data_IF_492327443238
#
_entry.id   IF_492327443238
#
_cell.length_a   1.000
_cell.length_b   1.000
_cell.length_c   1.000
_cell.angle_alpha   90.00
_cell.angle_beta   90.00
_cell.angle_gamma   90.00
#
_symmetry.space_group_name_H-M   'P 1'
#
loop_
_entity.id
_entity.type
_entity.pdbx_description
1 polymer ?
#
# COMPACT_ATOMS: atom_id res chain seq x y z
N UNK A 1 -22.03 -22.93 9.83
CA UNK A 1 -21.85 -23.51 8.74
C UNK A 1 -23.13 -22.89 8.54
N UNK A 2 -23.61 -22.10 7.26
CA UNK A 2 -24.75 -21.35 6.14
C UNK A 2 -24.76 -21.72 5.26
N UNK A 3 -24.48 -23.21 4.78
CA UNK A 3 -24.27 -23.86 3.59
C UNK A 3 -24.17 -23.06 2.04
N UNK A 4 -22.66 -22.16 2.72
CA UNK A 4 -22.31 -21.06 1.37
C UNK A 4 -21.58 -21.83 0.26
N UNK A 5 -21.33 -21.81 -0.46
CA UNK A 5 -19.95 -22.22 -1.19
C UNK A 5 -19.22 -21.19 -1.26
N UNK A 6 -18.12 -21.30 -1.24
CA UNK A 6 -17.13 -20.27 -0.74
C UNK A 6 -15.53 -20.81 -2.01
N UNK A 7 -14.96 -20.42 -2.83
CA UNK A 7 -13.31 -20.72 -3.43
C UNK A 7 -12.36 -19.28 -2.81
N UNK A 8 -11.56 -19.20 -2.45
CA UNK A 8 -10.03 -18.46 -2.94
C UNK A 8 -9.74 -18.36 -4.43
N UNK A 9 -9.85 -17.42 -4.49
CA UNK A 9 -9.63 -16.62 -6.19
C UNK A 9 -8.20 -16.13 -6.13
N UNK A 10 -8.01 -15.99 -5.15
CA UNK A 10 -6.26 -15.79 -5.23
C UNK A 10 -5.63 -15.21 -3.67
N UNK A 11 -4.94 -14.49 -3.60
CA UNK A 11 -4.08 -14.95 -1.95
C UNK A 11 -5.21 -13.79 -1.29
N UNK A 12 -5.63 -13.33 -1.41
CA UNK A 12 -6.21 -12.48 -0.50
C UNK A 12 -8.00 -11.99 -0.93
N UNK A 13 -8.05 -12.58 -1.82
CA UNK A 13 -9.89 -12.62 -2.45
C UNK A 13 -10.02 -13.90 -2.85
N UNK A 14 -11.69 -13.77 -1.78
CA UNK A 14 -12.71 -15.11 -1.73
C UNK A 14 -13.66 -14.46 -2.59
N UNK A 15 -14.29 -15.71 -3.88
CA UNK A 15 -15.69 -15.40 -3.98
C UNK A 15 -16.73 -16.65 -3.11
N UNK A 16 -18.04 -16.29 -2.44
CA UNK A 16 -18.62 -16.74 -2.08
C UNK A 16 -20.19 -16.73 -2.90
N UNK A 17 -21.11 -17.61 -2.94
CA UNK A 17 -21.92 -17.69 -3.69
C UNK A 17 -22.67 -18.29 -2.73
N UNK A 18 -24.32 -17.46 -2.33
CA UNK A 18 -25.43 -17.92 -1.21
C UNK A 18 -26.43 -17.32 -1.62
N UNK A 19 -27.53 -18.03 -1.24
CA UNK A 19 -29.34 -17.76 -1.21
C UNK A 19 -29.56 -16.14 -0.77
N UNK A 20 -30.45 -15.98 -1.21
CA UNK A 20 -31.22 -14.36 -0.77
C UNK A 20 -31.79 -14.32 1.19
N UNK A 21 -31.71 -16.15 1.15
CA UNK A 21 -32.58 -16.20 2.88
C UNK A 21 -31.29 -16.28 4.07
N UNK A 22 -30.07 -16.73 2.92
CA UNK A 22 -28.78 -16.38 4.40
C UNK A 22 -28.37 -15.24 3.95
N UNK A 23 -28.53 -14.01 3.02
CA UNK A 23 -27.75 -12.83 2.78
C UNK A 23 -28.81 -12.37 3.82
N UNK A 24 -30.45 -12.55 3.95
CA UNK A 24 -31.52 -11.66 5.25
C UNK A 24 -30.95 -12.30 6.31
N UNK A 25 -30.15 -13.28 6.55
CA UNK A 25 -29.89 -13.76 8.01
C UNK A 25 -28.65 -13.34 8.00
N UNK A 26 -27.57 -12.66 7.59
CA UNK A 26 -26.33 -11.66 7.33
C UNK A 26 -26.67 -10.32 7.61
N UNK A 27 -27.52 -9.97 7.07
CA UNK A 27 -27.81 -8.69 7.21
C UNK A 27 -28.57 -8.29 8.51
N UNK A 28 -29.42 -9.22 8.59
CA UNK A 28 -30.05 -9.32 10.29
C UNK A 28 -29.04 -8.80 11.48
N UNK A 29 -27.81 -10.04 11.31
CA UNK A 29 -26.37 -10.28 12.22
C UNK A 29 -25.84 -8.83 11.67
N UNK A 30 -26.00 -7.87 11.13
CA UNK A 30 -25.28 -6.50 10.96
C UNK A 30 -23.82 -7.40 10.21
N UNK A 31 -23.82 -8.28 9.57
CA UNK A 31 -22.70 -9.23 9.19
C UNK A 31 -21.50 -8.76 10.51
N UNK A 32 -21.78 -9.81 11.25
CA UNK A 32 -20.87 -9.39 12.81
C UNK A 32 -19.50 -10.38 12.18
N UNK A 33 -19.63 -10.81 11.17
CA UNK A 33 -18.32 -11.64 11.16
C UNK A 33 -17.15 -10.71 10.76
N UNK A 34 -17.31 -9.44 10.39
CA UNK A 34 -16.34 -8.09 10.76
C UNK A 34 -15.81 -8.02 11.81
N UNK A 35 -16.69 -8.28 13.04
CA UNK A 35 -16.34 -8.38 14.52
C UNK A 35 -15.65 -9.20 14.96
N UNK A 36 -16.14 -10.41 14.37
CA UNK A 36 -15.10 -11.89 14.94
C UNK A 36 -13.75 -11.79 14.30
N UNK A 37 -13.58 -11.21 12.60
CA UNK A 37 -12.38 -11.44 12.36
C UNK A 37 -11.29 -10.09 12.90
N UNK A 38 -11.74 -8.84 13.57
CA UNK A 38 -11.10 -8.24 14.00
C UNK A 38 -10.82 -9.19 15.28
N UNK A 39 -11.83 -9.17 16.63
CA UNK A 39 -11.17 -10.14 17.61
C UNK A 39 -9.87 -10.96 17.46
N UNK A 40 -10.63 -12.25 17.02
CA UNK A 40 -9.74 -13.56 16.25
C UNK A 40 -8.19 -12.74 16.00
N UNK A 41 -8.37 -11.83 14.96
CA UNK A 41 -6.38 -11.45 14.65
C UNK A 41 -6.03 -10.38 15.58
N UNK A 42 -6.55 -9.91 16.03
CA UNK A 42 -6.18 -9.01 17.01
C UNK A 42 -5.77 -10.15 18.28
N UNK A 43 -6.07 -11.01 18.84
CA UNK A 43 -5.65 -12.29 19.77
C UNK A 43 -4.43 -12.63 19.45
N UNK A 44 -4.01 -12.49 18.17
CA UNK A 44 -2.55 -12.82 17.88
C UNK A 44 -1.78 -11.78 16.81
N UNK A 45 -1.87 -10.55 17.89
CA UNK A 45 -0.75 -9.70 17.28
C UNK A 45 -1.26 -9.02 15.94
N UNK A 46 -2.30 -9.33 15.25
CA UNK A 46 -2.39 -9.07 13.79
C UNK A 46 -3.50 -8.35 13.35
N UNK A 47 -3.33 -7.53 12.54
CA UNK A 47 -5.16 -6.50 12.71
C UNK A 47 -5.44 -6.87 10.98
N UNK A 48 -5.58 -7.81 10.85
CA UNK A 48 -6.53 -8.17 9.77
C UNK A 48 -8.24 -7.57 9.76
N UNK A 49 -8.48 -7.22 8.28
CA UNK A 49 -10.00 -6.41 8.11
C UNK A 49 -10.49 -7.61 6.63
N UNK A 50 -12.01 -7.57 7.03
CA UNK A 50 -12.65 -7.99 5.76
C UNK A 50 -13.31 -7.18 5.36
N UNK A 51 -13.38 -6.57 4.00
CA UNK A 51 -14.23 -6.17 3.05
C UNK A 51 -15.32 -6.98 2.34
N UNK A 52 -16.17 -6.59 1.83
CA UNK A 52 -17.33 -7.68 1.31
C UNK A 52 -18.61 -7.07 0.33
N UNK A 53 -17.92 -7.23 -0.85
CA UNK A 53 -19.06 -6.87 -1.73
C UNK A 53 -20.13 -7.95 -2.10
N UNK A 54 -21.08 -7.32 -2.22
CA UNK A 54 -22.56 -8.16 -2.49
C UNK A 54 -23.28 -7.94 -3.43
N UNK A 55 -23.28 -8.60 -4.61
CA UNK A 55 -24.46 -8.12 -5.37
C UNK A 55 -25.93 -9.03 -5.45
N UNK A 56 -26.97 -8.93 -5.66
CA UNK A 56 -28.02 -9.28 -5.34
C UNK A 56 -29.81 -8.51 -5.86
N UNK A 57 -30.40 -9.73 -5.93
CA UNK A 57 -32.04 -8.56 -6.56
C UNK A 57 -32.09 -9.49 -7.98
N UNK A 58 -30.97 -10.21 -8.75
CA UNK A 58 -31.18 -10.89 -10.27
C UNK A 58 -30.92 -11.96 -10.37
N UNK A 59 -31.57 -12.36 -11.27
CA UNK A 59 -31.10 -14.21 -11.51
C UNK A 59 -29.74 -14.49 -12.28
N UNK A 60 -29.26 -13.36 -12.96
CA UNK A 60 -28.11 -13.07 -13.56
C UNK A 60 -26.91 -13.52 -12.87
N UNK A 61 -25.79 -14.29 -13.09
CA UNK A 61 -24.70 -14.87 -12.13
C UNK A 61 -23.58 -14.03 -12.57
N UNK A 62 -23.60 -13.46 -13.97
CA UNK A 62 -22.70 -12.08 -14.42
C UNK A 62 -22.99 -11.08 -13.76
N UNK A 63 -24.40 -11.19 -13.76
CA UNK A 63 -24.70 -9.31 -13.15
C UNK A 63 -24.72 -9.42 -11.62
N UNK A 64 -24.44 -10.14 -11.10
CA UNK A 64 -24.39 -10.26 -9.33
C UNK A 64 -22.76 -10.37 -9.28
N UNK A 65 -22.13 -10.64 -10.17
CA UNK A 65 -20.81 -10.93 -9.98
C UNK A 65 -20.12 -9.19 -10.35
N UNK A 66 -20.72 -8.55 -11.43
CA UNK A 66 -20.41 -7.13 -11.71
C UNK A 66 -20.83 -5.95 -10.71
N UNK A 67 -21.89 -6.82 -9.95
CA UNK A 67 -22.60 -5.32 -8.73
C UNK A 67 -21.36 -6.07 -6.94
N UNK A 68 -21.07 -7.11 -7.11
CA UNK A 68 -20.40 -7.86 -6.21
C UNK A 68 -19.13 -6.84 -6.30
N UNK A 69 -18.48 -6.95 -7.32
CA UNK A 69 -17.20 -6.41 -7.81
C UNK A 69 -17.67 -4.71 -7.88
N UNK A 70 -18.56 -4.02 -8.09
CA UNK A 70 -19.02 -2.70 -7.83
C UNK A 70 -18.88 -2.36 -6.32
N UNK A 71 -19.76 -3.30 -5.48
CA UNK A 71 -19.76 -3.30 -4.08
C UNK A 71 -18.61 -3.08 -3.29
N UNK A 72 -17.55 -4.34 -4.31
CA UNK A 72 -16.58 -4.12 -3.45
C UNK A 72 -15.65 -2.84 -3.15
N UNK A 73 -15.56 -2.61 -4.57
CA UNK A 73 -14.75 -0.98 -5.10
C UNK A 73 -15.30 -0.29 -4.14
N UNK A 74 -16.05 -0.09 -3.84
CA UNK A 74 -16.83 1.29 -3.52
C UNK A 74 -16.52 0.99 -1.43
N UNK A 75 -16.65 -0.33 -1.22
CA UNK A 75 -16.56 -0.57 0.41
C UNK A 75 -14.71 0.54 0.55
N UNK A 76 -13.82 -0.63 -0.83
CA UNK A 76 -12.58 -0.06 -0.50
C UNK A 76 -12.44 1.39 -0.59
N UNK A 77 -12.88 1.94 -1.28
CA UNK A 77 -12.56 3.33 -1.84
C UNK A 77 -13.32 4.30 -0.35
N UNK A 78 -14.19 3.52 0.31
CA UNK A 78 -14.63 3.87 1.99
C UNK A 78 -13.59 3.78 2.91
N UNK A 79 -12.25 3.17 2.74
CA UNK A 79 -11.43 2.53 3.75
C UNK A 79 -11.26 0.81 4.16
N UNK A 80 -12.50 0.46 3.60
CA UNK A 80 -12.36 -0.96 4.15
C UNK A 80 -13.16 -1.15 5.14
N UNK A 81 -13.46 -2.83 5.76
CA UNK A 81 -13.74 -3.04 6.83
C UNK A 81 -15.20 -2.71 7.09
N UNK A 82 -16.05 -3.38 6.05
CA UNK A 82 -17.18 -2.53 5.69
C UNK A 82 -17.77 -4.05 4.56
N UNK A 83 -19.22 -3.80 4.85
CA UNK A 83 -19.88 -4.83 3.79
C UNK A 83 -20.42 -3.61 2.91
N UNK A 84 -20.66 -3.72 1.84
CA UNK A 84 -21.66 -3.09 1.00
C UNK A 84 -22.59 -4.07 0.03
N UNK A 85 -23.62 -4.08 -0.05
CA UNK A 85 -24.82 -4.80 -1.10
C UNK A 85 -24.87 -3.68 -2.15
N UNK A 86 -25.37 -4.40 -2.97
CA UNK A 86 -25.67 -3.50 -3.98
C UNK A 86 -27.01 -4.26 -5.01
N UNK A 87 -27.92 -3.74 -5.53
CA UNK A 87 -29.05 -4.52 -5.95
C UNK A 87 -29.21 -3.82 -7.61
N UNK A 88 -29.98 -4.32 -8.62
CA UNK A 88 -29.67 -3.85 -10.28
C UNK A 88 -30.59 -2.39 -10.28
N UNK A 89 -31.35 -1.74 -9.34
CA UNK A 89 -32.26 -0.70 -9.18
C UNK A 89 -31.09 0.36 -8.66
N UNK A 90 -30.05 -0.40 -8.68
CA UNK A 90 -29.06 1.34 -7.56
C UNK A 90 -29.64 1.44 -6.00
N UNK A 91 -29.94 0.55 -5.56
CA UNK A 91 -29.93 0.19 -3.82
C UNK A 91 -28.62 -0.36 -3.22
N UNK A 92 -27.90 0.29 -2.52
CA UNK A 92 -26.65 0.36 -1.84
C UNK A 92 -26.80 0.51 -0.32
N UNK A 93 -27.00 -0.62 0.75
CA UNK A 93 -27.03 -0.96 1.87
C UNK A 93 -25.19 -0.86 2.42
N UNK A 94 -25.11 -0.56 3.77
CA UNK A 94 -23.86 -0.63 4.08
C UNK A 94 -24.14 -1.37 5.76
N UNK A 95 -23.35 -2.04 6.07
CA UNK A 95 -22.98 -2.95 6.97
C UNK A 95 -21.18 -2.44 7.67
N UNK A 96 -21.24 -2.75 8.90
CA UNK A 96 -19.91 -2.38 9.15
C UNK A 96 -19.20 -0.70 9.41
N UNK A 97 -18.14 -0.49 9.40
CA UNK A 97 -17.71 0.79 9.25
C UNK A 97 -18.06 2.35 10.59
N UNK A 98 -18.46 1.49 11.67
CA UNK A 98 -18.41 1.99 12.99
C UNK A 98 -17.14 3.02 12.97
N UNK A 99 -17.65 4.17 12.66
CA UNK A 99 -16.73 5.11 13.17
C UNK A 99 -15.11 5.53 12.92
N UNK A 100 -14.93 5.82 12.01
CA UNK A 100 -13.19 6.09 11.80
C UNK A 100 -12.23 6.27 12.75
N UNK A 101 -12.14 4.98 13.52
CA UNK A 101 -10.96 5.39 14.39
C UNK A 101 -9.22 5.33 13.78
N UNK A 102 -9.57 4.68 12.09
CA UNK A 102 -8.93 4.15 11.40
C UNK A 102 -8.32 5.78 10.43
N UNK A 103 -9.19 6.60 10.20
CA UNK A 103 -8.92 7.96 9.69
C UNK A 103 -7.56 8.66 10.49
N UNK A 104 -8.31 8.94 11.79
CA UNK A 104 -8.01 9.51 13.05
C UNK A 104 -6.86 9.20 13.61
N UNK A 105 -6.95 7.66 13.61
CA UNK A 105 -5.07 7.03 13.94
C UNK A 105 -4.26 7.01 12.78
N UNK A 106 -4.55 7.17 11.70
CA UNK A 106 -3.79 7.72 10.18
C UNK A 106 -3.35 8.46 10.50
N UNK A 107 -4.40 9.82 10.75
CA UNK A 107 -3.47 10.71 10.47
C UNK A 107 -2.43 11.49 11.53
N UNK A 108 -3.10 10.79 13.07
CA UNK A 108 -1.81 10.79 14.00
C UNK A 108 -0.80 9.81 14.26
N UNK A 109 -0.93 9.24 13.36
CA UNK A 109 0.50 8.23 13.00
C UNK A 109 0.92 8.63 11.40
N UNK A 110 0.12 9.17 10.57
CA UNK A 110 1.31 9.79 9.79
C UNK A 110 2.16 10.96 9.92
N UNK A 111 1.39 11.53 11.06
CA UNK A 111 2.06 12.78 11.67
C UNK A 111 3.28 12.52 12.41
N UNK A 112 3.26 11.43 13.11
CA UNK A 112 4.33 11.09 14.08
C UNK A 112 5.70 10.22 13.31
N UNK A 113 5.07 9.98 12.29
CA UNK A 113 5.90 9.06 11.18
C UNK A 113 6.80 9.64 10.60
N UNK A 114 6.00 11.37 10.15
CA UNK A 114 6.98 12.17 8.85
C UNK A 114 7.63 12.92 9.90
N UNK A 115 7.46 13.20 11.75
CA UNK A 115 8.33 13.80 12.32
C UNK A 115 9.91 12.84 12.29
N UNK A 116 9.39 11.51 12.37
CA UNK A 116 10.35 10.32 12.98
C UNK A 116 11.36 10.30 11.38
N UNK A 117 10.78 10.61 10.44
CA UNK A 117 11.31 10.53 9.07
C UNK A 117 12.22 11.76 8.84
N UNK A 118 11.68 13.16 8.91
CA UNK A 118 12.44 14.38 9.15
C UNK A 118 13.63 14.29 9.98
N UNK A 119 13.39 13.62 11.54
CA UNK A 119 14.48 13.39 11.82
C UNK A 119 15.84 12.27 11.57
N UNK A 120 15.38 11.69 11.11
CA UNK A 120 15.65 10.59 10.23
C UNK A 120 17.07 11.28 9.28
N UNK A 121 16.02 11.99 8.52
CA UNK A 121 17.02 12.53 7.09
C UNK A 121 17.72 13.38 7.88
N UNK A 122 17.10 14.31 8.72
CA UNK A 122 18.35 15.54 9.60
C UNK A 122 19.79 15.06 9.92
N UNK A 123 19.45 13.57 10.74
CA UNK A 123 20.90 13.08 11.00
C UNK A 123 21.42 12.48 9.88
N UNK A 124 21.50 12.45 8.68
CA UNK A 124 21.77 11.77 7.95
C UNK A 124 22.75 12.81 7.15
N UNK A 125 23.72 12.13 5.95
CA UNK A 125 24.86 12.77 5.31
C UNK A 125 23.57 12.82 4.11
N UNK A 126 23.32 12.12 3.68
CA UNK A 126 22.65 11.64 2.61
C UNK A 126 21.67 10.85 2.52
N UNK A 127 20.42 10.59 1.62
CA UNK A 127 19.30 10.34 1.32
C UNK A 127 19.60 9.61 0.03
N UNK A 128 19.05 8.36 0.15
CA UNK A 128 18.99 7.46 -1.12
C UNK A 128 17.37 7.03 -0.83
N UNK A 129 16.73 7.16 -1.98
CA UNK A 129 15.93 6.57 -1.88
C UNK A 129 15.90 5.58 -3.48
N UNK A 130 14.96 4.29 -3.45
CA UNK A 130 14.74 3.47 -4.34
C UNK A 130 13.61 2.83 -4.16
N UNK A 131 12.69 1.97 -5.74
CA UNK A 131 11.70 1.62 -5.51
C UNK A 131 11.83 -0.19 -5.66
N UNK A 132 10.75 -0.53 -6.32
CA UNK A 132 10.90 -1.95 -6.90
C UNK A 132 11.42 -1.67 -8.32
N UNK A 133 12.03 -3.09 -8.93
CA UNK A 133 13.04 -3.26 -9.79
C UNK A 133 12.39 -2.80 -11.20
N UNK A 134 11.39 -2.86 -11.56
CA UNK A 134 10.17 -2.57 -12.30
C UNK A 134 9.69 -0.83 -12.06
N UNK A 135 9.93 0.03 -12.24
CA UNK A 135 9.24 1.32 -11.53
C UNK A 135 7.83 1.39 -12.01
N UNK A 136 7.05 2.04 -11.43
CA UNK A 136 5.67 2.66 -12.13
C UNK A 136 5.91 3.85 -11.38
N UNK A 137 4.88 4.59 -11.94
CA UNK A 137 4.29 5.82 -11.62
C UNK A 137 4.30 6.48 -10.19
N UNK A 138 3.59 5.34 -9.41
CA UNK A 138 3.43 5.50 -7.97
C UNK A 138 5.18 5.10 -7.13
N UNK A 139 5.44 4.09 -7.47
CA UNK A 139 7.33 3.63 -7.07
C UNK A 139 7.97 5.27 -6.97
N UNK A 140 7.88 5.82 -8.53
CA UNK A 140 9.00 7.09 -9.23
C UNK A 140 8.03 8.25 -8.43
N UNK A 141 7.18 8.63 -7.80
CA UNK A 141 6.11 9.71 -7.37
C UNK A 141 7.22 9.55 -6.12
N UNK A 142 7.08 8.53 -5.29
CA UNK A 142 7.33 8.41 -3.99
C UNK A 142 7.99 9.02 -3.72
N UNK A 143 9.80 8.09 -4.60
CA UNK A 143 10.46 8.50 -4.50
C UNK A 143 11.30 10.15 -4.74
N UNK A 144 10.48 10.84 -5.45
CA UNK A 144 11.09 12.08 -5.94
C UNK A 144 10.02 12.60 -4.67
N UNK A 145 8.81 12.72 -4.55
CA UNK A 145 8.62 12.68 -3.10
C UNK A 145 9.43 13.12 -1.80
N UNK A 146 10.16 11.86 -1.50
CA UNK A 146 11.06 11.57 -0.30
C UNK A 146 12.10 12.66 -0.58
N UNK A 147 12.71 12.34 -1.46
CA UNK A 147 14.32 13.56 -1.78
C UNK A 147 13.63 14.88 -1.81
N UNK A 148 12.81 15.12 -2.46
CA UNK A 148 12.20 16.40 -1.94
C UNK A 148 12.07 16.75 -0.31
N UNK A 149 11.44 15.60 0.62
CA UNK A 149 12.05 15.56 1.33
C UNK A 149 13.36 16.36 2.53
N UNK A 150 14.04 15.27 1.86
CA UNK A 150 15.53 15.45 2.23
C UNK A 150 15.98 17.33 1.31
N UNK A 151 15.78 17.65 0.15
CA UNK A 151 16.16 19.04 -0.17
C UNK A 151 15.35 19.87 0.75
N UNK A 152 14.46 19.65 1.53
CA UNK A 152 13.66 20.85 1.96
C UNK A 152 14.14 20.74 3.65
N UNK A 153 14.68 19.54 4.22
CA UNK A 153 15.37 19.84 5.10
C UNK A 153 17.16 19.68 5.21
N UNK A 154 17.15 20.54 3.98
CA UNK A 154 19.19 20.68 3.56
C UNK A 154 19.91 19.48 3.30
N UNK A 155 19.40 18.01 2.98
CA UNK A 155 19.98 16.93 3.22
C UNK A 155 20.26 16.44 1.54
N UNK A 156 21.20 16.68 0.87
CA UNK A 156 21.00 15.80 -0.56
C UNK A 156 20.63 14.56 -0.48
N UNK A 157 19.52 14.49 -1.18
CA UNK A 157 19.17 13.51 -2.18
C UNK A 157 18.90 12.86 -3.29
N UNK A 158 19.00 11.79 -3.36
CA UNK A 158 19.02 10.89 -4.25
C UNK A 158 17.86 9.76 -5.05
N UNK A 159 17.16 9.62 -6.20
CA UNK A 159 16.60 8.60 -6.44
C UNK A 159 17.67 7.59 -6.95
N UNK A 160 17.16 6.64 -6.79
CA UNK A 160 18.28 4.93 -7.14
C UNK A 160 17.32 4.71 -8.67
N UNK A 161 17.83 4.34 -9.74
CA UNK A 161 17.03 3.82 -10.86
C UNK A 161 17.69 3.05 -11.71
N UNK A 162 17.00 2.01 -12.62
CA UNK A 162 17.69 1.25 -13.37
C UNK A 162 17.11 1.78 -14.92
N UNK A 163 18.54 2.79 -15.12
CA UNK A 163 17.90 3.50 -16.75
C UNK A 163 17.39 2.62 -17.95
N UNK A 164 17.88 1.17 -17.71
CA UNK A 164 17.84 0.14 -18.49
C UNK A 164 16.44 -0.55 -18.64
N UNK A 165 16.06 -0.86 -17.78
CA UNK A 165 14.52 -0.80 -17.31
C UNK A 165 13.45 -0.48 -17.23
N UNK A 166 13.50 0.92 -17.42
CA UNK A 166 12.08 1.77 -17.58
C UNK A 166 11.22 1.13 -18.34
N UNK A 167 10.08 1.27 -17.79
CA UNK A 167 8.40 0.94 -18.70
C UNK A 167 8.37 2.89 -19.20
N UNK A 168 7.61 1.95 -20.28
CA UNK A 168 7.24 3.33 -21.46
C UNK A 168 6.26 4.10 -20.52
N UNK A 169 6.10 4.56 -19.71
CA UNK A 169 5.47 5.95 -18.87
C UNK A 169 6.37 6.52 -18.04
N UNK A 170 7.22 6.17 -17.58
CA UNK A 170 8.37 6.32 -16.66
C UNK A 170 9.87 6.83 -17.52
N UNK A 171 9.38 5.87 -18.98
CA UNK A 171 10.78 6.58 -19.67
C UNK A 171 10.51 8.03 -19.89
N UNK A 172 9.00 8.08 -20.69
CA UNK A 172 8.46 9.55 -20.65
C UNK A 172 8.88 10.59 -20.03
N UNK A 173 8.33 10.33 -18.77
CA UNK A 173 8.36 11.30 -17.43
C UNK A 173 10.05 11.66 -17.42
N UNK A 174 11.16 11.22 -17.51
CA UNK A 174 11.97 10.62 -17.17
C UNK A 174 12.99 11.69 -18.42
N UNK A 175 12.38 11.80 -19.67
CA UNK A 175 12.78 12.43 -20.78
C UNK A 175 12.42 14.17 -20.58
N UNK A 176 11.07 14.26 -19.58
CA UNK A 176 10.92 15.45 -19.32
C UNK A 176 11.41 15.76 -18.16
N UNK A 177 11.85 15.33 -17.38
CA UNK A 177 12.92 15.49 -16.14
C UNK A 177 14.10 16.22 -17.28
N UNK A 178 14.53 15.33 -18.46
CA UNK A 178 16.21 15.84 -18.70
C UNK A 178 16.12 16.79 -18.53
N UNK A 179 14.60 17.73 -19.41
CA UNK A 179 14.74 19.13 -20.01
C UNK A 179 15.04 20.60 -19.02
N UNK A 180 14.74 19.90 -17.23
CA UNK A 180 15.11 20.70 -16.38
C UNK A 180 16.06 20.03 -15.89
N UNK A 181 17.34 21.65 -15.86
CA UNK A 181 18.70 21.35 -15.60
C UNK A 181 18.30 21.16 -13.99
N UNK A 182 19.43 20.55 -12.90
CA UNK A 182 20.02 20.28 -12.08
C UNK A 182 18.53 19.26 -11.17
N UNK A 183 17.68 18.88 -11.47
CA UNK A 183 16.93 17.76 -11.02
C UNK A 183 16.91 16.49 -11.85
N UNK A 184 17.42 16.08 -12.91
CA UNK A 184 17.38 15.21 -13.53
C UNK A 184 19.33 14.54 -12.69
N UNK A 185 20.23 15.45 -12.29
CA UNK A 185 21.79 14.67 -11.89
C UNK A 185 21.20 14.34 -10.78
N UNK A 186 19.97 14.39 -9.62
CA UNK A 186 19.17 13.36 -9.02
C UNK A 186 19.41 12.37 -9.14
N UNK A 187 19.16 11.60 -10.05
CA UNK A 187 18.67 10.53 -10.47
C UNK A 187 19.87 9.59 -11.17
N UNK A 188 20.26 8.13 -9.57
CA UNK A 188 21.50 7.80 -10.00
C UNK A 188 21.50 6.20 -10.22
N UNK A 189 22.41 5.85 -10.74
CA UNK A 189 22.34 4.42 -10.81
C UNK A 189 22.77 3.83 -9.26
N UNK A 190 22.41 2.20 -9.33
CA UNK A 190 22.90 1.36 -8.21
C UNK A 190 24.19 1.43 -7.80
N UNK A 191 25.04 1.32 -9.01
CA UNK A 191 26.21 1.35 -8.57
C UNK A 191 27.27 2.90 -8.02
N UNK A 192 26.12 3.80 -8.72
CA UNK A 192 27.15 5.18 -7.89
C UNK A 192 26.60 5.17 -6.66
N UNK A 193 25.14 5.08 -6.48
CA UNK A 193 24.67 4.82 -5.23
C UNK A 193 25.54 4.10 -3.89
N UNK A 194 26.23 2.86 -4.39
CA UNK A 194 26.74 1.90 -3.83
C UNK A 194 28.29 2.96 -3.46
N UNK A 195 28.68 3.52 -4.54
CA UNK A 195 29.77 4.32 -4.26
C UNK A 195 30.04 5.37 -3.30
N UNK A 196 28.66 6.62 -3.55
CA UNK A 196 28.27 7.72 -2.69
C UNK A 196 28.22 7.18 -0.59
N UNK A 197 27.04 6.33 -0.69
CA UNK A 197 26.36 5.67 0.44
C UNK A 197 27.86 5.72 1.57
N UNK A 198 27.47 6.08 2.60
CA UNK A 198 28.55 6.05 3.90
C UNK A 198 27.35 5.34 4.83
N UNK A 199 27.92 4.72 6.07
CA UNK A 199 26.97 3.83 7.27
C UNK A 199 26.37 5.18 8.13
N UNK A 200 26.31 6.32 7.38
CA UNK A 200 25.75 7.24 8.24
C UNK A 200 24.74 7.54 7.10
N UNK A 201 24.41 7.39 5.81
CA UNK A 201 23.36 7.88 4.61
C UNK A 201 21.70 7.44 5.35
N UNK A 202 20.98 7.72 4.78
CA UNK A 202 19.52 6.83 5.27
C UNK A 202 19.09 6.88 3.64
N UNK A 203 18.49 5.29 3.85
CA UNK A 203 17.77 4.51 2.39
C UNK A 203 16.30 4.24 2.76
N UNK A 204 16.06 5.11 1.80
CA UNK A 204 14.46 4.96 2.20
C UNK A 204 14.01 3.89 0.61
N UNK A 205 13.21 2.84 1.33
CA UNK A 205 12.47 1.84 0.08
C UNK A 205 11.07 2.39 0.32
N UNK A 206 11.07 2.36 -1.24
CA UNK A 206 9.37 2.85 -1.12
C UNK A 206 8.54 2.17 -2.49
N UNK A 207 6.96 1.71 -2.27
CA UNK A 207 6.63 1.03 -2.78
C UNK A 207 6.55 0.00 -2.90
N UNK A 208 7.13 -0.83 -1.92
CA UNK A 208 7.66 -2.31 -2.24
C UNK A 208 8.28 -2.57 -0.54
N UNK A 209 8.40 -3.73 0.20
CA UNK A 209 8.77 -3.79 1.67
C UNK A 209 9.38 -5.33 1.28
N UNK A 210 9.41 -5.56 0.20
CA UNK A 210 10.03 -6.82 -0.26
C UNK A 210 11.98 -6.77 -0.94
N UNK A 211 12.78 -7.44 0.63
CA UNK A 211 14.20 -7.64 -0.18
C UNK A 211 14.12 -7.90 -1.46
N UNK A 212 13.32 -8.68 -1.96
CA UNK A 212 13.73 -9.74 -3.59
C UNK A 212 13.17 -8.76 -4.87
N UNK A 213 12.41 -7.70 -4.81
CA UNK A 213 11.69 -6.70 -5.52
C UNK A 213 12.46 -5.59 -5.64
N UNK A 214 13.34 -4.78 -4.64
CA UNK A 214 14.07 -3.85 -4.54
C UNK A 214 14.69 -4.18 -5.66
N UNK A 215 15.38 -2.51 -6.37
CA UNK A 215 16.08 -2.73 -7.54
C UNK A 215 17.52 -2.80 -6.96
N UNK A 216 18.04 -3.01 -6.06
CA UNK A 216 19.69 -3.57 -5.32
C UNK A 216 19.47 -3.29 -4.05
N UNK A 217 19.41 -5.26 -3.68
CA UNK A 217 19.39 -5.10 -2.22
C UNK A 217 21.27 -5.29 -1.94
N UNK A 218 22.06 -4.88 -2.40
CA UNK A 218 23.63 -5.05 -1.87
C UNK A 218 23.37 -3.81 -1.26
N UNK A 219 22.93 -2.50 -1.34
CA UNK A 219 22.56 -1.00 -0.93
C UNK A 219 21.91 -1.42 0.58
N UNK A 220 21.42 -2.82 0.81
CA UNK A 220 21.29 -3.03 2.36
C UNK A 220 22.63 -3.15 3.14
N UNK A 221 23.33 -3.24 2.85
CA UNK A 221 24.84 -3.56 3.44
C UNK A 221 25.62 -2.22 3.82
N UNK A 222 24.93 -1.09 3.38
CA UNK A 222 25.92 0.17 3.16
C UNK A 222 25.61 1.37 3.97
N UNK A 223 24.32 0.87 5.26
CA UNK A 223 23.76 2.06 6.01
C UNK A 223 23.14 1.12 7.04
N UNK A 224 22.61 1.37 8.43
CA UNK A 224 22.22 0.81 9.20
C UNK A 224 20.72 1.79 9.31
N UNK A 225 20.75 2.78 8.75
CA UNK A 225 19.48 3.48 8.44
C UNK A 225 18.62 3.23 7.42
N UNK A 226 17.20 2.23 7.48
CA UNK A 226 16.74 1.95 6.58
C UNK A 226 14.68 2.15 7.24
N UNK A 227 14.24 2.96 6.15
CA UNK A 227 12.81 3.41 6.04
C UNK A 227 11.91 2.42 5.12
N UNK A 228 10.89 1.92 5.31
CA UNK A 228 10.19 1.62 4.52
C UNK A 228 9.07 2.31 4.61
N UNK A 229 8.24 2.85 3.37
CA UNK A 229 6.95 3.27 3.19
C UNK A 229 6.30 2.85 1.72
N UNK A 230 5.47 1.96 2.15
CA UNK A 230 4.50 1.30 1.11
C UNK A 230 3.41 1.03 1.72
N UNK A 231 2.26 0.63 0.53
CA UNK A 231 1.20 0.62 0.35
C UNK A 231 0.58 -0.56 0.38
N UNK A 232 1.00 -1.31 -0.19
CA UNK A 232 0.85 -2.77 -0.50
C UNK A 232 0.82 -3.64 0.98
N UNK A 233 -0.21 -4.25 0.52
CA UNK A 233 -0.30 -5.45 2.01
C UNK A 233 0.81 -5.90 2.56
N UNK A 234 1.02 -5.83 3.31
CA UNK A 234 2.08 -6.84 3.95
C UNK A 234 2.49 -8.51 3.68
N UNK A 235 3.30 -8.95 3.21
CA UNK A 235 3.45 -9.98 2.73
C UNK A 235 4.26 -11.21 3.77
N UNK A 236 4.88 -12.53 3.79
CA UNK A 236 5.36 -13.17 4.29
C UNK A 236 6.90 -12.36 4.80
N UNK A 237 6.99 -12.34 3.19
CA UNK A 237 8.73 -11.96 2.97
C UNK A 237 8.67 -10.26 3.24
N UNK A 238 9.17 -9.56 4.16
CA UNK A 238 10.00 -7.91 4.83
C UNK A 238 11.23 -8.06 5.24
N UNK A 239 11.40 -6.77 4.72
CA UNK A 239 12.92 -6.64 5.43
C UNK A 239 13.43 -6.85 6.52
N UNK A 240 14.28 -7.15 6.94
CA UNK A 240 14.91 -7.89 8.03
C UNK A 240 15.22 -5.77 9.03
N UNK A 241 14.35 -6.33 10.36
CA UNK A 241 14.88 -4.63 11.33
C UNK A 241 14.83 -3.40 10.80
N UNK A 242 13.89 -2.83 9.80
CA UNK A 242 14.25 -1.47 9.29
C UNK A 242 14.28 -0.45 10.64
N UNK A 243 14.79 0.74 10.19
CA UNK A 243 14.60 1.60 11.43
C UNK A 243 13.10 2.29 11.53
N UNK A 244 12.58 2.53 10.71
CA UNK A 244 11.27 3.38 10.45
C UNK A 244 10.29 2.33 9.20
N UNK A 245 9.24 1.62 9.83
CA UNK A 245 8.19 1.60 8.69
C UNK A 245 6.85 2.22 8.58
N UNK A 246 6.72 2.68 7.18
CA UNK A 246 5.38 3.20 7.49
C UNK A 246 4.50 2.34 5.98
N UNK A 247 2.97 1.10 6.45
CA UNK A 247 3.06 0.61 5.68
C UNK A 247 1.32 1.24 5.49
N UNK A 248 0.75 2.06 4.58
CA UNK A 248 -0.68 2.27 4.84
C UNK A 248 -1.61 1.70 3.31
N UNK A 249 -1.76 0.75 3.43
CA UNK A 249 -2.91 -0.18 2.50
C UNK A 249 -3.79 0.51 1.47
N UNK A 250 -4.22 1.70 1.89
CA UNK A 250 -5.72 2.59 1.72
C UNK A 250 -5.11 3.66 1.00
N UNK A 251 -3.87 4.01 1.26
CA UNK A 251 -2.86 5.48 0.50
C UNK A 251 -2.21 5.09 -1.15
N UNK A 252 -3.22 4.96 -1.93
CA UNK A 252 -2.58 4.90 -3.39
C UNK A 252 -3.06 6.63 -4.22
#
# INVERSE_FOLDING_TARGET
>A
HYGIFAKRVSSDRFLAVLNESILTELEQKKFSILDDIREKTLQKNLSLTLSIGVGAGTPSLTELGELAQSSLDLVLGRGGDQVAIKQPDGKLRFYGGKTNPVEKRTRVRARVISHALRDLIQESDQVFVMGHKNPDMDSLGAAIGVRKMAEMNRVDGYVILNFHELNGSVHRLMDEIKSKSGFYDKFISSDEALSMMTHKSLLVIVDTHKPTMVIDSRLFNRTEKVVVIDHHRRGEEFLNSPTLVYMEPYAS
#
